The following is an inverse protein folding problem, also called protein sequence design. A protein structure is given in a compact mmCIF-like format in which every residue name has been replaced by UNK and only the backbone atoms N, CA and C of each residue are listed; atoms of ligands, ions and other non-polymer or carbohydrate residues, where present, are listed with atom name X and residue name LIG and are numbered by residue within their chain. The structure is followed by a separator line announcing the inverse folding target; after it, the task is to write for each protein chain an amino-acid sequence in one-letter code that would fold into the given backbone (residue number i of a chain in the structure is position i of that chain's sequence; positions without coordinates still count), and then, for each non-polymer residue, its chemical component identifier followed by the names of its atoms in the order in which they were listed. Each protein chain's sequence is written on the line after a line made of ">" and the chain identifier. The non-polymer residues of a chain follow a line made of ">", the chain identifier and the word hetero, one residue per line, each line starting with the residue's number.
data_IF_381697653313
#
_entry.id   IF_381697653313
#
_cell.length_a   1.000
_cell.length_b   1.000
_cell.length_c   1.000
_cell.angle_alpha   90.00
_cell.angle_beta   90.00
_cell.angle_gamma   90.00
#
_symmetry.space_group_name_H-M   'P 1'
#
loop_
_entity.id
_entity.type
_entity.pdbx_description
1 polymer ?
#
# COMPACT_ATOMS: atom_id res chain seq x y z
N UNK A 1 -4.49 12.75 -22.18
CA UNK A 1 -5.55 11.77 -21.41
C UNK A 1 -5.62 12.25 -19.35
N UNK A 2 -6.45 12.86 -19.25
CA UNK A 2 -6.31 13.75 -18.19
C UNK A 2 -6.19 12.82 -16.95
N UNK A 3 -5.43 13.10 -15.74
CA UNK A 3 -4.93 12.58 -14.62
C UNK A 3 -6.90 11.97 -14.06
N UNK A 4 -7.58 13.06 -13.80
CA UNK A 4 -9.41 12.69 -13.79
C UNK A 4 -9.74 11.52 -14.27
N UNK A 5 -9.99 11.21 -15.75
CA UNK A 5 -10.32 10.18 -16.41
C UNK A 5 -9.45 8.74 -15.99
N UNK A 6 -8.05 8.84 -15.74
CA UNK A 6 -7.83 7.29 -15.04
C UNK A 6 -8.48 7.22 -13.76
N UNK A 7 -8.19 8.24 -12.47
CA UNK A 7 -8.58 8.08 -11.32
C UNK A 7 -10.21 7.41 -11.30
N UNK A 8 -11.07 7.62 -12.40
CA UNK A 8 -12.16 7.06 -12.79
C UNK A 8 -12.47 5.89 -13.17
N UNK A 9 -11.34 5.66 -14.35
CA UNK A 9 -11.63 4.35 -14.66
C UNK A 9 -11.11 3.08 -13.85
N UNK A 10 -10.06 3.68 -12.95
CA UNK A 10 -9.82 3.28 -11.77
C UNK A 10 -10.85 2.54 -10.63
N UNK A 11 -11.42 2.94 -10.42
CA UNK A 11 -12.57 3.68 -9.26
C UNK A 11 -13.93 2.33 -9.99
N UNK A 12 -13.96 2.50 -11.30
CA UNK A 12 -14.94 1.80 -12.22
C UNK A 12 -14.71 0.27 -11.70
N UNK A 13 -13.51 0.02 -12.61
CA UNK A 13 -13.22 -1.41 -12.88
C UNK A 13 -13.02 -2.24 -10.87
N UNK A 14 -13.04 -1.20 -10.05
CA UNK A 14 -12.81 -2.03 -8.92
C UNK A 14 -14.12 -1.97 -7.55
N UNK A 15 -15.15 -1.44 -8.41
CA UNK A 15 -16.02 -1.32 -8.08
C UNK A 15 -16.62 -2.46 -9.48
N UNK A 16 -16.42 -2.57 -10.00
CA UNK A 16 -17.25 -3.82 -11.54
C UNK A 16 -16.91 -5.31 -10.69
N UNK A 17 -15.37 -5.19 -10.44
CA UNK A 17 -14.93 -6.85 -9.78
C UNK A 17 -15.00 -6.70 -8.50
N UNK A 18 -15.40 -6.15 -7.71
CA UNK A 18 -16.21 -6.02 -6.20
C UNK A 18 -17.57 -6.14 -6.38
N UNK A 19 -18.37 -6.32 -6.96
CA UNK A 19 -19.58 -5.99 -7.70
C UNK A 19 -19.89 -4.58 -6.53
N UNK A 20 -19.17 -3.47 -6.42
CA UNK A 20 -20.04 -2.43 -5.83
C UNK A 20 -20.29 -1.40 -6.92
N UNK A 21 -21.28 -0.77 -6.66
CA UNK A 21 -22.39 0.00 -7.59
C UNK A 21 -21.38 1.99 -7.01
N UNK A 22 -20.81 1.72 -5.93
CA UNK A 22 -20.50 3.28 -5.63
C UNK A 22 -19.49 3.06 -4.34
N UNK A 23 -18.19 3.67 -4.95
CA UNK A 23 -17.14 3.23 -4.01
C UNK A 23 -17.05 4.75 -3.38
N UNK A 24 -17.41 3.91 -1.94
CA UNK A 24 -17.67 5.18 -0.83
C UNK A 24 -16.98 4.32 0.42
N UNK A 25 -16.81 5.26 1.74
CA UNK A 25 -16.28 4.38 3.06
C UNK A 25 -17.32 3.29 3.29
N UNK A 26 -18.35 3.28 3.05
CA UNK A 26 -19.08 1.92 4.11
C UNK A 26 -18.57 0.61 3.05
N UNK A 27 -18.55 1.09 1.97
CA UNK A 27 -18.10 -0.17 0.91
C UNK A 27 -17.03 -0.57 1.24
N UNK A 28 -16.03 0.03 1.42
CA UNK A 28 -14.28 0.02 1.46
C UNK A 28 -14.18 -0.57 2.92
N UNK A 29 -15.07 -0.32 3.92
CA UNK A 29 -14.64 -0.55 5.21
C UNK A 29 -15.61 -2.01 5.43
N UNK A 30 -16.50 -2.66 4.87
CA UNK A 30 -17.81 -3.44 5.01
C UNK A 30 -18.97 -3.15 6.08
N UNK A 31 -19.21 -2.38 5.99
CA UNK A 31 -20.36 -1.45 6.79
C UNK A 31 -19.37 -0.85 8.03
N UNK A 32 -18.28 -0.68 8.59
CA UNK A 32 -17.61 0.41 9.09
C UNK A 32 -17.23 1.81 8.72
N UNK A 33 -17.78 2.07 7.77
CA UNK A 33 -17.56 3.36 7.00
C UNK A 33 -17.59 4.83 8.22
N UNK A 34 -17.40 4.24 9.17
CA UNK A 34 -17.69 5.82 10.26
C UNK A 34 -16.28 5.78 10.81
N UNK A 35 -15.13 5.03 10.40
CA UNK A 35 -13.54 4.75 10.65
C UNK A 35 -12.99 5.55 9.42
N UNK A 36 -13.74 5.71 8.44
CA UNK A 36 -13.12 6.23 7.00
C UNK A 36 -13.46 7.42 6.71
N UNK A 37 -12.27 8.05 6.18
CA UNK A 37 -12.68 10.01 5.74
C UNK A 37 -12.10 9.71 4.33
N UNK A 38 -13.27 9.91 3.37
CA UNK A 38 -12.69 10.17 1.79
C UNK A 38 -12.46 11.30 1.70
N UNK A 39 -11.17 11.70 1.07
CA UNK A 39 -11.29 12.64 0.18
C UNK A 39 -11.02 12.92 -0.99
N UNK A 40 -11.82 14.18 -1.55
CA UNK A 40 -10.98 14.13 -2.78
C UNK A 40 -9.71 14.65 -3.34
N UNK A 41 -9.33 14.03 -4.35
CA UNK A 41 -7.98 13.73 -5.16
C UNK A 41 -7.04 15.35 -5.02
N UNK A 42 -8.24 15.98 -5.69
CA UNK A 42 -7.80 17.54 -6.12
C UNK A 42 -8.39 18.57 -4.66
N UNK A 43 -8.51 17.93 -3.27
CA UNK A 43 -8.65 18.84 -2.03
C UNK A 43 -7.57 18.85 -1.40
N UNK A 44 -6.62 19.79 -1.59
CA UNK A 44 -5.19 20.14 -1.27
C UNK A 44 -5.40 20.72 -0.10
N UNK A 45 -6.79 21.42 0.28
CA UNK A 45 -7.42 22.06 1.85
C UNK A 45 -7.00 21.23 2.46
N UNK A 46 -7.69 19.31 2.32
CA UNK A 46 -8.03 18.86 3.21
C UNK A 46 -6.97 18.74 4.86
N UNK A 47 -7.45 18.17 5.45
CA UNK A 47 -7.00 18.16 6.87
C UNK A 47 -5.28 17.92 6.60
N UNK A 48 -5.21 16.24 6.20
CA UNK A 48 -4.48 15.52 5.99
C UNK A 48 -3.05 16.43 4.67
N UNK A 49 -3.35 17.61 4.30
CA UNK A 49 -2.40 18.41 3.84
C UNK A 49 -1.82 19.18 4.41
N UNK A 50 -2.50 19.11 5.74
CA UNK A 50 -1.72 20.17 6.71
C UNK A 50 -0.91 19.52 7.54
N UNK A 51 0.98 19.91 8.05
CA UNK A 51 1.75 19.51 9.17
C UNK A 51 1.40 19.52 10.77
N UNK A 52 0.34 20.14 10.79
CA UNK A 52 -0.48 19.93 12.09
C UNK A 52 -1.50 18.98 12.54
N UNK A 53 -1.71 18.41 11.33
CA UNK A 53 -2.44 17.32 11.64
C UNK A 53 -1.62 15.92 11.68
N UNK A 54 -2.07 15.55 12.60
CA UNK A 54 -1.30 14.33 13.16
C UNK A 54 -1.81 12.95 12.70
N UNK A 55 -1.04 12.26 12.48
CA UNK A 55 -1.19 11.01 11.81
C UNK A 55 -0.58 9.56 12.39
N UNK A 56 -0.49 8.51 12.20
CA UNK A 56 0.72 7.72 12.70
C UNK A 56 1.40 7.28 11.25
N UNK A 57 1.00 7.04 10.11
CA UNK A 57 1.58 7.06 8.79
C UNK A 57 1.02 7.36 7.86
N UNK A 58 1.67 7.13 6.83
CA UNK A 58 0.80 7.01 5.57
C UNK A 58 1.83 6.34 4.68
N UNK A 59 0.70 5.39 3.96
CA UNK A 59 0.85 4.60 2.75
C UNK A 59 0.22 5.33 1.33
N UNK A 60 0.93 5.02 0.56
CA UNK A 60 0.69 5.17 -1.19
C UNK A 60 0.71 4.12 -1.79
N UNK A 61 -0.66 3.80 -2.67
CA UNK A 61 -0.83 2.13 -2.60
C UNK A 61 -1.92 2.47 -3.60
N UNK A 62 -1.77 1.64 -4.84
CA UNK A 62 -0.63 1.75 -5.56
C UNK A 62 0.39 2.99 -5.84
N UNK A 63 1.41 3.14 -6.11
CA UNK A 63 2.06 4.28 -6.68
C UNK A 63 2.44 3.93 -7.47
N UNK A 64 2.32 4.92 -8.57
CA UNK A 64 2.94 4.99 -10.28
C UNK A 64 4.02 5.65 -10.20
N UNK A 65 4.65 5.05 -11.30
CA UNK A 65 6.25 6.21 -11.49
C UNK A 65 6.07 7.51 -11.40
N UNK A 66 4.93 8.50 -11.83
CA UNK A 66 4.58 9.78 -11.78
C UNK A 66 4.65 10.02 -10.23
N UNK A 67 3.80 9.64 -9.54
CA UNK A 67 3.52 9.88 -8.23
C UNK A 67 5.00 9.65 -7.31
N UNK A 68 5.58 8.70 -7.48
CA UNK A 68 6.82 8.52 -6.89
C UNK A 68 8.13 9.86 -7.40
N UNK A 69 7.67 9.80 -8.73
CA UNK A 69 8.95 11.03 -9.14
C UNK A 69 8.51 12.37 -8.63
N UNK A 70 7.31 12.87 -8.71
CA UNK A 70 6.71 14.01 -8.61
C UNK A 70 7.13 14.43 -6.46
N UNK A 71 6.63 12.75 -5.69
CA UNK A 71 7.26 12.99 -4.49
C UNK A 71 8.78 13.16 -3.78
N UNK A 72 9.72 12.98 -5.28
CA UNK A 72 10.92 12.55 -4.91
C UNK A 72 11.67 14.06 -5.13
N UNK A 73 10.71 14.68 -5.96
CA UNK A 73 11.15 16.05 -6.55
C UNK A 73 9.90 17.45 -5.60
N UNK A 74 9.57 17.33 -5.10
CA UNK A 74 8.96 18.27 -3.93
C UNK A 74 7.63 18.61 -4.96
N UNK A 75 6.83 17.80 -5.46
CA UNK A 75 5.90 18.74 -6.60
C UNK A 75 4.68 17.72 -6.54
N UNK A 76 3.79 19.03 -5.82
CA UNK A 76 2.35 18.14 -5.17
C UNK A 76 1.28 18.87 -6.37
N UNK A 77 0.67 17.97 -6.64
CA UNK A 77 -0.32 18.65 -7.92
C UNK A 77 -1.68 17.99 -7.35
N UNK A 78 -1.70 16.64 -6.60
CA UNK A 78 -2.75 16.60 -6.02
C UNK A 78 -2.69 16.37 -4.43
N UNK A 79 -3.73 16.05 -3.72
CA UNK A 79 -3.80 15.75 -2.20
C UNK A 79 -2.69 14.79 -1.85
N UNK A 80 -2.44 13.72 -2.72
CA UNK A 80 -1.68 12.42 -2.12
C UNK A 80 -0.50 12.98 -2.69
N UNK A 81 0.39 13.27 -2.94
CA UNK A 81 1.43 14.16 -3.27
C UNK A 81 1.74 15.22 -2.08
N UNK A 82 0.64 16.06 -2.36
CA UNK A 82 0.55 16.93 -0.96
C UNK A 82 0.62 16.72 0.53
N UNK A 83 0.01 15.29 0.91
CA UNK A 83 -0.50 14.60 1.73
C UNK A 83 1.32 14.06 2.65
N UNK A 84 1.56 13.40 1.24
CA UNK A 84 3.47 12.67 1.31
C UNK A 84 4.55 13.14 1.29
N UNK A 85 4.35 15.00 0.87
CA UNK A 85 5.64 15.85 1.20
C UNK A 85 4.64 16.42 2.60
N UNK A 86 4.36 16.16 3.02
CA UNK A 86 3.67 16.70 4.23
C UNK A 86 4.33 15.97 5.59
N UNK A 87 4.02 14.38 5.02
CA UNK A 87 4.57 13.25 6.42
C UNK A 87 6.17 13.11 6.02
N UNK A 88 6.70 13.40 4.58
CA UNK A 88 7.94 13.31 4.88
C UNK A 88 8.51 14.65 5.90
N UNK A 89 8.39 15.73 5.29
CA UNK A 89 8.50 17.37 6.46
C UNK A 89 8.53 16.91 7.90
N UNK A 90 7.52 16.21 8.42
CA UNK A 90 7.17 16.29 9.94
C UNK A 90 7.69 14.93 10.11
N UNK A 91 8.72 14.35 9.39
CA UNK A 91 9.20 13.25 9.64
C UNK A 91 8.59 11.84 10.04
N UNK A 92 6.99 11.96 9.41
CA UNK A 92 6.24 10.81 10.06
C UNK A 92 6.48 9.13 9.01
N UNK A 93 6.28 8.23 9.40
CA UNK A 93 6.44 6.49 8.35
C UNK A 93 5.63 6.91 7.09
N UNK A 94 6.17 7.45 5.96
CA UNK A 94 6.18 7.05 4.49
C UNK A 94 6.22 5.95 3.92
N UNK A 95 5.25 4.85 3.55
CA UNK A 95 5.59 3.94 2.58
C UNK A 95 4.83 4.30 1.10
N UNK A 96 5.74 4.05 0.34
CA UNK A 96 5.74 3.60 -1.03
C UNK A 96 5.64 2.96 -1.52
N UNK A 97 4.13 2.29 -1.86
CA UNK A 97 4.15 0.59 -2.85
C UNK A 97 4.02 0.96 -4.20
N UNK A 98 5.11 0.90 -4.90
CA UNK A 98 5.77 0.98 -6.05
C UNK A 98 5.11 0.35 -7.24
N UNK A 99 4.58 -0.11 -7.96
CA UNK A 99 3.51 -0.64 -8.96
C UNK A 99 4.40 -0.20 -10.12
N UNK A 100 5.53 -0.71 -10.67
CA UNK A 100 6.03 -0.72 -12.46
C UNK A 100 6.78 -1.99 -12.89
N UNK A 101 6.54 -1.68 -14.28
CA UNK A 101 7.45 -2.86 -14.99
C UNK A 101 7.57 -2.64 -16.60
N UNK A 102 8.91 -2.22 -17.12
CA UNK A 102 10.21 -2.95 -16.11
C UNK A 102 10.43 -1.21 -15.28
N UNK A 103 11.40 -1.00 -14.97
CA UNK A 103 12.15 0.32 -13.94
C UNK A 103 13.14 0.94 -14.72
N UNK A 104 12.83 1.74 -14.87
CA UNK A 104 13.82 2.51 -15.53
C UNK A 104 15.41 3.48 -14.73
N UNK A 105 15.94 4.16 -14.69
CA UNK A 105 17.37 4.54 -14.13
C UNK A 105 16.16 5.84 -13.86
N UNK A 106 15.21 6.16 -14.43
CA UNK A 106 14.23 7.87 -13.93
C UNK A 106 13.66 7.17 -11.85
N UNK A 107 12.90 5.81 -12.35
CA UNK A 107 12.06 5.34 -11.22
C UNK A 107 13.52 5.03 -10.31
N UNK A 108 14.40 4.46 -10.53
CA UNK A 108 15.67 3.96 -9.31
C UNK A 108 16.21 5.24 -8.82
N UNK A 109 16.11 6.47 -9.66
CA UNK A 109 16.80 7.92 -9.00
C UNK A 109 15.98 8.67 -8.19
N UNK A 110 14.32 8.62 -8.49
CA UNK A 110 13.29 8.87 -7.80
C UNK A 110 12.85 7.43 -6.20
N UNK A 111 13.55 6.64 -6.73
CA UNK A 111 13.26 6.04 -5.26
C UNK A 111 14.02 6.01 -3.98
N UNK A 112 15.82 6.48 -5.30
CA UNK A 112 17.03 6.84 -4.06
C UNK A 112 16.80 7.79 -3.26
N UNK A 113 16.44 9.08 -3.84
CA UNK A 113 15.95 10.32 -3.71
C UNK A 113 14.56 10.36 -2.42
N UNK A 114 13.64 9.67 -2.61
CA UNK A 114 12.64 9.29 -1.21
C UNK A 114 13.33 8.22 -0.44
N UNK A 115 14.29 7.34 -0.57
CA UNK A 115 14.50 6.61 0.84
C UNK A 115 15.68 7.68 1.50
N UNK A 116 16.57 8.82 0.57
CA UNK A 116 17.09 9.55 1.35
C UNK A 116 16.53 10.83 2.19
N UNK A 117 14.93 11.16 1.48
CA UNK A 117 14.25 11.59 2.59
C UNK A 117 13.59 11.11 3.85
N UNK A 118 13.94 9.74 3.84
CA UNK A 118 13.26 8.97 4.81
C UNK A 118 11.56 7.96 4.64
N UNK A 119 11.63 7.97 3.36
CA UNK A 119 10.53 6.88 2.84
C UNK A 119 11.18 5.81 2.72
N UNK A 120 9.71 4.43 2.85
CA UNK A 120 10.07 3.49 2.55
C UNK A 120 9.47 3.13 1.12
N UNK A 121 10.70 2.44 0.43
CA UNK A 121 9.93 2.19 -1.05
C UNK A 121 9.34 0.56 -0.68
N UNK A 122 8.45 0.23 -0.74
CA UNK A 122 7.90 -1.01 -1.35
C UNK A 122 7.67 -1.68 -2.31
N UNK A 123 8.07 -2.06 -3.29
CA UNK A 123 7.89 -2.86 -4.66
C UNK A 123 6.32 -3.47 -4.47
N UNK A 124 5.22 -3.61 -5.04
CA UNK A 124 4.23 -4.43 -4.86
C UNK A 124 4.60 -6.00 -5.88
N UNK A 125 5.73 -6.41 -5.30
CA UNK A 125 6.26 -7.90 -5.28
C UNK A 125 5.78 -8.82 -4.79
N UNK A 126 4.84 -9.62 -5.03
CA UNK A 126 4.36 -11.25 -3.80
C UNK A 126 5.54 -11.99 -4.10
N UNK A 127 5.70 -12.27 -2.46
CA UNK A 127 6.98 -13.32 -2.38
C UNK A 127 5.95 -14.85 -2.96
N UNK A 128 6.25 -15.50 -3.91
CA UNK A 128 5.64 -16.99 -4.17
C UNK A 128 6.35 -18.30 -3.31
N UNK A 129 7.12 -17.88 -2.62
CA UNK A 129 7.96 -18.62 -1.78
C UNK A 129 7.08 -19.22 -0.28
N UNK A 130 5.46 -18.31 -0.04
CA UNK A 130 4.84 -18.63 0.92
C UNK A 130 3.41 -19.60 0.09
N UNK A 131 3.83 -20.20 -1.20
CA UNK A 131 3.27 -20.87 -1.50
C UNK A 131 1.17 -20.81 -1.35
N UNK A 132 1.46 -19.33 -2.45
CA UNK A 132 -0.18 -18.74 -2.54
C UNK A 132 -1.20 -20.30 -3.34
N UNK A 133 -2.35 -20.54 -2.61
CA UNK A 133 -3.12 -20.98 -3.56
C UNK A 133 -4.63 -20.49 -3.96
N UNK A 134 -4.35 -18.53 -3.98
CA UNK A 134 -5.47 -17.64 -4.63
C UNK A 134 -5.03 -16.41 -4.78
N UNK A 135 -5.38 -15.81 -5.64
CA UNK A 135 -5.33 -14.08 -5.65
C UNK A 135 -5.09 -13.21 -4.43
N UNK A 136 -5.98 -13.79 -3.79
CA UNK A 136 -6.38 -13.03 -2.43
C UNK A 136 -5.10 -13.54 -1.13
N UNK A 137 -4.46 -14.59 -1.24
CA UNK A 137 -3.57 -14.94 -0.45
C UNK A 137 -2.26 -13.85 -0.95
N UNK A 138 -1.93 -13.97 -1.99
CA UNK A 138 -0.77 -13.02 -2.50
C UNK A 138 -1.33 -11.57 -1.98
N UNK A 139 -2.67 -10.83 -2.36
CA UNK A 139 -2.91 -9.68 -1.40
C UNK A 139 -2.95 -9.19 -0.04
N UNK A 140 -3.05 -10.54 0.63
CA UNK A 140 -2.90 -10.66 2.14
C UNK A 140 -1.52 -10.27 2.26
N UNK A 141 -0.52 -11.03 1.73
CA UNK A 141 0.65 -11.19 1.70
C UNK A 141 1.11 -9.56 1.54
N UNK A 142 0.67 -9.09 0.59
CA UNK A 142 0.81 -7.35 -0.05
C UNK A 142 0.45 -6.32 0.55
N UNK A 143 -0.36 -6.75 1.87
CA UNK A 143 -1.31 -5.70 2.64
C UNK A 143 -0.64 -5.66 3.65
N UNK A 144 -0.76 -7.30 4.65
CA UNK A 144 0.72 -7.18 5.61
C UNK A 144 1.56 -6.82 5.93
N UNK A 145 2.36 -6.89 4.77
CA UNK A 145 3.76 -6.50 4.74
C UNK A 145 3.96 -4.44 4.68
N UNK A 146 2.76 -4.24 3.83
CA UNK A 146 2.83 -2.47 4.07
C UNK A 146 2.37 -2.21 5.59
N UNK A 147 1.13 -3.03 6.37
CA UNK A 147 0.80 -2.59 7.65
C UNK A 147 1.70 -2.79 8.68
N UNK A 148 2.68 -3.78 8.09
CA UNK A 148 4.21 -3.99 8.80
C UNK A 148 5.36 -2.95 9.03
N UNK A 149 5.24 -2.35 8.17
CA UNK A 149 6.25 -1.19 7.73
C UNK A 149 5.48 -0.13 8.23
N UNK A 150 4.31 0.22 8.44
CA UNK A 150 3.77 0.88 8.83
C UNK A 150 3.58 1.06 10.44
N UNK A 151 3.94 -0.11 11.22
CA UNK A 151 3.87 -0.07 12.18
C UNK A 151 2.38 -0.72 12.88
N UNK A 152 1.43 -1.51 11.53
CA UNK A 152 0.16 -1.64 12.45
C UNK A 152 0.04 -3.33 12.56
N UNK A 153 -0.20 -3.20 14.01
CA UNK A 153 -0.63 -4.93 14.28
C UNK A 153 -1.82 -5.22 13.58
N UNK A 154 -1.43 -6.80 12.98
CA UNK A 154 -2.22 -7.55 11.66
C UNK A 154 -2.01 -8.78 12.69
N UNK A 155 -3.51 -9.73 11.59
CA UNK A 155 -3.69 -11.35 11.98
C UNK A 155 -3.28 -12.30 10.53
N UNK A 156 -2.44 -11.17 9.17
CA UNK A 156 -2.53 -11.94 8.24
C UNK A 156 -1.69 -12.49 7.98
N UNK A 157 -1.77 -13.93 7.55
CA UNK A 157 -0.56 -15.19 7.67
C UNK A 157 0.68 -14.57 6.54
N UNK A 158 1.23 -13.77 6.59
CA UNK A 158 2.65 -13.09 5.85
C UNK A 158 3.67 -13.72 6.31
N UNK A 159 4.54 -14.17 7.92
CA UNK A 159 5.13 -14.10 8.64
C UNK A 159 5.62 -15.41 8.30
N UNK A 160 6.97 -15.55 7.85
CA UNK A 160 7.98 -16.77 7.26
C UNK A 160 8.15 -17.65 8.71
N UNK A 161 8.30 -16.95 10.27
CA UNK A 161 8.47 -18.02 11.28
C UNK A 161 7.41 -18.55 11.54
N UNK A 162 6.26 -18.27 11.03
CA UNK A 162 4.70 -19.06 11.15
C UNK A 162 4.99 -20.13 10.29
N UNK A 163 5.13 -19.51 8.85
CA UNK A 163 5.13 -20.94 8.24
C UNK A 163 6.12 -22.02 8.11
N UNK A 164 7.31 -21.69 8.57
CA UNK A 164 7.93 -22.39 9.17
C UNK A 164 7.81 -23.54 10.35
N UNK A 165 7.30 -22.35 11.47
CA UNK A 165 6.89 -23.41 12.21
C UNK A 165 5.87 -24.50 11.89
N UNK A 166 4.67 -24.23 10.86
CA UNK A 166 3.45 -25.19 10.51
C UNK A 166 4.61 -26.28 9.57
N UNK A 167 5.27 -25.80 8.74
CA UNK A 167 6.53 -26.80 7.96
C UNK A 167 7.16 -27.71 8.86
N UNK A 168 7.50 -26.89 9.59
CA UNK A 168 8.18 -28.02 11.07
C UNK A 168 7.26 -29.39 11.58
N UNK A 169 6.42 -28.69 11.73
CA UNK A 169 4.99 -29.07 12.63
C UNK A 169 4.43 -30.03 11.75
N UNK A 170 4.24 -30.01 10.64
CA UNK A 170 3.73 -31.09 9.39
C UNK A 170 4.62 -32.51 9.25
N UNK A 171 5.44 -31.79 9.33
CA UNK A 171 7.25 -32.64 8.60
C UNK A 171 7.19 -33.73 9.79
N UNK A 172 6.87 -33.09 11.02
CA UNK A 172 7.10 -34.30 12.34
C UNK A 172 5.40 -34.94 12.18
N UNK A 173 4.72 -34.45 12.14
CA UNK A 173 3.47 -35.43 12.02
C UNK A 173 3.68 -36.66 10.97
N UNK A 174 4.47 -36.29 9.64
CA UNK A 174 4.34 -37.15 8.36
C UNK A 174 5.25 -38.16 9.34
N UNK A 175 6.39 -38.35 10.11
CA UNK A 175 7.59 -38.85 10.43
C UNK A 175 7.05 -39.81 11.73
N UNK A 176 5.66 -39.34 12.32
CA UNK A 176 5.84 -39.52 13.39
C UNK A 176 4.53 -41.21 13.50
N UNK A 177 3.69 -40.92 12.03
CA UNK A 177 3.08 -42.08 11.93
C UNK A 177 3.55 -43.58 11.56
N UNK A 178 3.77 -44.57 12.59
CA UNK A 178 4.40 -45.97 11.83
C UNK A 178 3.30 -46.43 10.73
N UNK A 179 4.13 -47.07 10.29
CA UNK A 179 3.12 -47.90 8.94
C UNK A 179 2.94 -49.39 9.69
#
# INVERSE_FOLDING_TARGET
>A
MNGAARSNLGKRLLAEEAGITKLDADALSGGRGGQLVMHPGNDVGAACASGSFRHDGMVVVPASSNTLAKIAHGISDNLVQRAAQVTLKERRPLVIAHRESPIGLTEIEAMRKVTEAGAVVAPLSPGLYLQPESVNDLIDFMAGRLLDLLGVDHQLPIRWDEHLAEQREAKRERHSTPR
#
